data_IF_161094622097
#
_entry.id   IF_161094622097
#
_cell.length_a   1.000
_cell.length_b   1.000
_cell.length_c   1.000
_cell.angle_alpha   90.00
_cell.angle_beta   90.00
_cell.angle_gamma   90.00
#
_symmetry.space_group_name_H-M   'P 1'
#
loop_
_entity.id
_entity.type
_entity.pdbx_description
1 polymer ?
#
# COMPACT_ATOMS: atom_id res chain seq x y z
N UNK A 1 15.74 26.41 11.72
CA UNK A 1 14.80 26.29 12.83
C UNK A 1 14.00 25.22 11.18
N UNK A 2 13.93 24.12 11.75
CA UNK A 2 13.51 23.14 10.84
C UNK A 2 12.06 23.08 11.21
N UNK A 3 11.02 23.19 10.00
CA UNK A 3 9.39 23.30 10.15
C UNK A 3 8.84 22.22 10.33
N UNK A 4 8.30 21.45 11.58
CA UNK A 4 7.84 20.38 12.00
C UNK A 4 6.68 20.51 11.27
N UNK A 5 6.23 20.78 10.16
CA UNK A 5 5.11 20.39 9.33
C UNK A 5 4.82 19.30 10.00
N UNK A 6 3.02 19.36 10.49
CA UNK A 6 2.00 17.77 11.02
C UNK A 6 1.76 17.16 10.03
N UNK A 7 3.37 16.21 9.92
CA UNK A 7 2.99 15.60 8.68
C UNK A 7 2.30 13.85 9.20
N UNK A 8 1.01 14.14 9.33
CA UNK A 8 0.03 13.02 9.42
C UNK A 8 -1.32 14.34 9.73
N UNK A 9 -1.61 14.32 9.00
CA UNK A 9 -3.11 15.36 9.28
C UNK A 9 -3.96 13.51 9.85
N UNK A 10 -4.89 14.21 11.09
CA UNK A 10 -5.70 13.35 11.29
C UNK A 10 -6.24 12.24 10.28
N UNK A 11 -6.44 12.61 9.62
CA UNK A 11 -7.48 12.02 8.06
C UNK A 11 -6.69 11.04 7.23
N UNK A 12 -5.05 11.62 7.29
CA UNK A 12 -4.26 10.15 6.82
C UNK A 12 -4.09 9.19 7.29
N UNK A 13 -3.76 9.65 9.10
CA UNK A 13 -3.99 8.41 9.88
C UNK A 13 -5.36 7.42 10.52
N UNK A 14 -6.27 8.10 10.21
CA UNK A 14 -7.77 7.64 10.15
C UNK A 14 -7.79 6.83 8.82
N UNK A 15 -7.23 6.68 7.59
CA UNK A 15 -7.43 6.20 6.43
C UNK A 15 -6.79 5.23 6.52
N UNK A 16 -5.62 5.51 7.30
CA UNK A 16 -4.34 3.95 7.75
C UNK A 16 -5.10 3.39 8.52
N UNK A 17 -5.66 3.40 9.64
CA UNK A 17 -6.35 2.79 11.11
C UNK A 17 -7.15 2.06 10.12
N UNK A 18 -8.30 2.94 9.25
CA UNK A 18 -9.32 1.96 8.71
C UNK A 18 -8.87 1.18 7.71
N UNK A 19 -8.02 1.08 6.62
CA UNK A 19 -7.52 0.29 5.68
C UNK A 19 -6.30 -1.04 6.99
N UNK A 20 -6.09 -0.93 7.77
CA UNK A 20 -5.70 -1.78 9.05
C UNK A 20 -6.31 -3.01 9.10
N UNK A 21 -7.61 -2.14 9.69
CA UNK A 21 -9.05 -2.98 10.26
C UNK A 21 -9.35 -4.10 8.97
N UNK A 22 -9.25 -3.61 8.02
CA UNK A 22 -9.89 -4.42 6.40
C UNK A 22 -9.23 -5.37 6.37
N UNK A 23 -7.79 -4.67 6.27
CA UNK A 23 -6.76 -6.07 5.78
C UNK A 23 -6.68 -7.29 6.70
N UNK A 24 -6.32 -7.27 8.20
CA UNK A 24 -6.47 -8.25 8.64
C UNK A 24 -7.40 -9.94 8.66
N UNK A 25 -8.87 -9.08 8.61
CA UNK A 25 -10.15 -9.97 8.50
C UNK A 25 -9.64 -10.67 6.63
N UNK A 26 -9.58 -10.51 5.46
CA UNK A 26 -9.38 -10.66 4.45
C UNK A 26 -8.01 -12.01 4.52
N UNK A 27 -6.70 -10.91 5.07
CA UNK A 27 -6.02 -12.20 5.60
C UNK A 27 -6.24 -13.31 6.09
N UNK A 28 -7.22 -13.44 7.28
CA UNK A 28 -7.60 -14.78 8.18
C UNK A 28 -8.51 -15.73 6.70
N UNK A 29 -9.36 -15.04 6.79
CA UNK A 29 -10.34 -15.81 5.40
C UNK A 29 -9.63 -16.18 4.39
N UNK A 30 -8.48 -16.01 4.03
CA UNK A 30 -7.34 -16.31 2.58
C UNK A 30 -6.08 -17.23 3.62
N UNK A 31 -6.50 -17.62 4.91
CA UNK A 31 -4.90 -18.30 5.62
C UNK A 31 -4.22 -18.17 5.16
N UNK A 32 -4.21 -16.54 4.86
CA UNK A 32 -2.79 -16.18 4.94
C UNK A 32 -2.12 -15.18 5.82
N UNK A 33 -0.38 -15.31 6.33
CA UNK A 33 0.10 -14.84 7.15
C UNK A 33 0.54 -13.37 6.64
N UNK A 34 -0.21 -12.09 6.40
CA UNK A 34 0.90 -10.88 6.70
C UNK A 34 1.71 -9.93 7.68
N UNK A 35 2.37 -9.84 6.61
CA UNK A 35 3.57 -9.14 7.82
C UNK A 35 2.98 -7.82 7.27
N UNK A 36 3.22 -6.62 8.37
CA UNK A 36 3.48 -5.20 8.56
C UNK A 36 4.43 -4.83 8.65
N UNK A 37 5.03 -3.99 7.29
CA UNK A 37 6.34 -3.09 7.41
C UNK A 37 6.08 -1.60 7.74
N UNK A 38 6.47 -1.12 8.49
CA UNK A 38 6.11 0.45 9.30
C UNK A 38 6.77 1.25 8.67
N UNK A 39 7.14 2.47 7.91
CA UNK A 39 8.32 3.10 7.99
C UNK A 39 7.64 4.85 8.24
N UNK A 40 8.12 5.65 8.34
CA UNK A 40 7.89 7.35 8.54
C UNK A 40 6.62 7.62 7.88
N UNK A 41 6.40 7.52 6.62
CA UNK A 41 4.86 8.00 5.79
C UNK A 41 4.47 6.78 5.08
N UNK A 42 4.90 5.84 5.39
CA UNK A 42 4.25 4.43 4.76
C UNK A 42 3.99 3.14 5.31
N UNK A 43 2.86 2.11 4.96
CA UNK A 43 2.86 1.08 5.42
C UNK A 43 3.22 0.48 3.96
N UNK A 44 3.98 -0.87 4.22
CA UNK A 44 3.59 -1.93 3.42
C UNK A 44 2.95 -3.49 4.01
N UNK A 45 2.14 -4.54 3.04
CA UNK A 45 1.64 -5.70 3.59
C UNK A 45 2.42 -6.60 2.56
N UNK A 46 3.10 -7.22 2.98
CA UNK A 46 3.51 -8.82 2.36
C UNK A 46 2.73 -9.92 2.82
N UNK A 47 2.34 -10.47 2.24
CA UNK A 47 1.96 -11.81 1.66
C UNK A 47 2.86 -12.97 2.47
N UNK A 48 3.22 -13.77 3.07
CA UNK A 48 4.15 -14.90 3.46
C UNK A 48 3.61 -16.30 2.21
N UNK A 49 2.52 -16.33 2.47
CA UNK A 49 1.89 -17.17 1.16
C UNK A 49 2.32 -17.42 -0.08
N UNK A 50 2.27 -15.90 -0.46
CA UNK A 50 2.72 -15.31 -1.93
C UNK A 50 4.54 -14.90 -1.92
N UNK A 51 4.67 -14.70 -0.61
CA UNK A 51 6.29 -14.65 -0.57
C UNK A 51 6.37 -12.83 -1.23
N UNK A 52 5.50 -12.12 -1.36
CA UNK A 52 6.00 -10.76 -1.64
C UNK A 52 5.27 -9.37 -0.73
N UNK A 53 5.31 -8.46 -1.30
CA UNK A 53 4.27 -7.43 -1.15
C UNK A 53 3.11 -7.18 -1.88
N UNK A 54 2.49 -7.45 -1.40
CA UNK A 54 0.84 -7.04 -2.35
C UNK A 54 -0.10 -5.66 -2.50
N UNK A 55 0.71 -4.50 -1.06
CA UNK A 55 0.08 -3.52 -1.12
C UNK A 55 1.39 -2.47 -0.08
N UNK A 56 1.01 -1.05 -0.70
CA UNK A 56 1.65 -0.22 0.26
C UNK A 56 0.88 0.86 0.32
N UNK A 57 1.01 1.51 0.93
CA UNK A 57 0.33 2.90 1.24
C UNK A 57 1.22 4.07 1.65
N UNK A 58 0.92 4.90 1.29
CA UNK A 58 2.09 6.32 1.36
C UNK A 58 1.13 7.12 1.60
N UNK A 59 1.33 8.14 3.04
CA UNK A 59 0.65 9.42 3.87
C UNK A 59 1.46 10.41 3.17
N UNK A 60 0.37 10.98 2.79
CA UNK A 60 1.01 12.78 2.36
C UNK A 60 0.33 13.76 3.20
N UNK A 61 -0.09 15.17 2.71
CA UNK A 61 -0.38 15.87 3.52
C UNK A 61 -2.01 15.86 3.33
N UNK A 62 -2.90 15.88 3.66
CA UNK A 62 -4.18 15.47 3.18
C UNK A 62 -4.53 14.82 2.20
N UNK A 63 -3.87 13.63 1.70
CA UNK A 63 -3.88 12.48 1.01
C UNK A 63 -3.43 11.19 1.18
N UNK A 64 -3.80 10.32 0.75
CA UNK A 64 -3.33 8.70 1.11
C UNK A 64 -2.99 8.47 -0.71
N UNK A 65 -1.87 8.15 -0.72
CA UNK A 65 -1.63 6.71 -1.97
C UNK A 65 -1.03 5.30 -1.60
N UNK A 66 -2.43 4.99 -2.85
CA UNK A 66 -2.33 3.34 -1.99
C UNK A 66 -1.46 2.90 -3.30
N UNK A 67 -1.05 1.71 -3.55
CA UNK A 67 -0.24 0.66 -4.21
C UNK A 67 -0.88 -0.77 -4.29
N UNK A 68 -1.44 -0.92 -5.18
CA UNK A 68 -1.33 -2.11 -5.18
C UNK A 68 -0.36 -3.18 -5.70
N UNK A 69 -0.49 -3.86 -5.84
CA UNK A 69 1.10 -4.51 -6.47
C UNK A 69 0.33 -6.16 -6.86
N UNK A 70 0.08 -6.23 -7.93
CA UNK A 70 -0.94 -7.51 -8.45
C UNK A 70 0.84 -8.38 -8.66
N UNK A 71 0.51 -10.10 -8.80
CA UNK A 71 1.21 -10.69 -9.51
C UNK A 71 1.59 -10.76 -10.77
N UNK A 72 2.34 -10.77 -11.35
CA UNK A 72 2.88 -10.81 -12.83
C UNK A 72 1.41 -11.92 -14.04
N UNK A 73 0.89 -13.51 -13.24
CA UNK A 73 -0.30 -14.13 -13.62
C UNK A 73 -1.36 -13.34 -13.15
N UNK A 74 -1.32 -12.15 -12.77
CA UNK A 74 -2.69 -11.85 -11.81
C UNK A 74 -2.68 -10.71 -12.72
N UNK A 75 -2.18 -9.91 -13.64
CA UNK A 75 -2.18 -8.74 -14.44
C UNK A 75 -2.92 -9.10 -16.01
N UNK A 76 -4.66 -9.07 -15.79
CA UNK A 76 -4.86 -8.56 -16.90
C UNK A 76 -5.09 -6.91 -17.06
N UNK A 77 -4.25 -6.53 -17.41
CA UNK A 77 -4.39 -5.01 -17.26
C UNK A 77 -4.66 -4.59 -18.46
N UNK A 78 -6.15 -4.91 -19.16
CA UNK A 78 -6.81 -4.90 -20.61
C UNK A 78 -7.04 -2.99 -20.59
N UNK A 79 -6.77 -2.23 -19.63
CA UNK A 79 -7.33 -0.58 -19.69
C UNK A 79 -6.10 0.14 -19.17
N UNK A 80 -4.38 -0.59 -19.06
CA UNK A 80 -3.19 0.02 -19.00
C UNK A 80 -3.44 0.77 -17.68
N UNK A 81 -3.66 0.21 -16.50
CA UNK A 81 -4.20 0.69 -15.28
C UNK A 81 -3.38 0.47 -14.08
N UNK A 82 -2.40 -0.61 -15.06
CA UNK A 82 -1.24 -0.95 -13.85
C UNK A 82 0.05 -0.73 -14.73
N UNK A 83 1.11 -0.11 -14.33
CA UNK A 83 2.42 -0.14 -14.92
C UNK A 83 3.65 -1.18 -13.90
N UNK A 84 4.55 -1.60 -14.93
CA UNK A 84 5.50 -2.01 -14.05
C UNK A 84 6.31 -1.39 -13.54
N UNK A 85 6.21 -1.79 -12.13
CA UNK A 85 6.88 -0.83 -10.84
C UNK A 85 8.55 -0.60 -11.42
N UNK A 86 9.22 0.80 -10.95
CA UNK A 86 10.92 0.80 -11.29
C UNK A 86 11.42 -0.22 -10.71
N UNK A 87 12.70 -0.85 -10.92
CA UNK A 87 13.26 -1.91 -10.22
C UNK A 87 13.57 -1.39 -9.02
N UNK A 88 14.33 0.08 -8.75
CA UNK A 88 14.59 0.87 -7.78
C UNK A 88 13.43 0.82 -6.43
N UNK A 89 12.41 0.60 -6.70
CA UNK A 89 11.43 0.58 -5.41
C UNK A 89 11.17 -0.23 -5.02
N UNK A 90 11.66 -1.36 -5.36
CA UNK A 90 11.99 -3.22 -5.01
C UNK A 90 10.32 -3.76 -4.54
N UNK A 91 9.78 -3.53 -5.08
CA UNK A 91 8.31 -3.75 -5.39
C UNK A 91 8.19 -4.66 -6.50
N UNK A 92 9.13 -5.11 -6.97
CA UNK A 92 9.52 -6.34 -8.18
C UNK A 92 9.12 -6.26 -9.37
N UNK A 93 7.51 -5.97 -9.56
CA UNK A 93 6.73 -6.18 -11.02
C UNK A 93 5.68 -5.36 -11.33
N UNK A 94 4.72 -4.72 -10.74
CA UNK A 94 3.65 -3.79 -11.16
C UNK A 94 2.89 -3.19 -9.89
N UNK A 95 2.39 -1.97 -10.51
CA UNK A 95 2.01 -0.97 -9.45
C UNK A 95 0.11 0.02 -9.91
N UNK A 96 -0.47 -0.30 -9.45
CA UNK A 96 -1.76 0.18 -9.39
C UNK A 96 -1.70 1.41 -8.54
N UNK A 97 -2.23 2.66 -8.83
CA UNK A 97 -2.04 3.82 -8.20
C UNK A 97 -3.86 4.31 -7.83
N UNK A 98 -3.99 4.28 -6.34
CA UNK A 98 -5.25 5.05 -6.39
C UNK A 98 -5.12 6.08 -5.70
N UNK A 99 -5.13 7.34 -5.64
CA UNK A 99 -5.35 8.55 -4.80
C UNK A 99 -6.70 9.00 -4.34
N UNK A 100 -6.37 9.17 -2.40
CA UNK A 100 -7.47 8.89 -1.91
C UNK A 100 -7.58 10.53 -0.92
N UNK A 101 -7.96 11.76 -1.48
CA UNK A 101 -8.12 12.87 -0.83
C UNK A 101 -9.41 12.74 0.10
N UNK A 102 -9.76 13.41 1.04
CA UNK A 102 -10.74 13.70 1.37
C UNK A 102 -12.01 15.39 1.05
#
# INVERSE_FOLDING_TARGET
MEKTTEWTSGTSRAIMAGLRERVRPVAIRRRDRVEEHVGRYWISWRSRNRNRVFAEIRALQGRVQVFILPGPRDLRDSAGLARRAPRTQGWGWFRSRIEVSS
#
